data_IF_319296039223
#
_entry.id   IF_319296039223
#
_cell.length_a   1.000
_cell.length_b   1.000
_cell.length_c   1.000
_cell.angle_alpha   90.00
_cell.angle_beta   90.00
_cell.angle_gamma   90.00
#
_symmetry.space_group_name_H-M   'P 1'
#
loop_
_entity.id
_entity.type
_entity.pdbx_description
1 polymer ?
#
# COMPACT_ATOMS: atom_id res chain seq x y z
N UNK A 1 -22.76 -6.83 22.90
CA UNK A 1 -23.28 -8.24 22.71
C UNK A 1 -22.11 -9.01 22.77
N UNK A 2 -22.38 -10.72 22.36
CA UNK A 2 -21.35 -11.47 22.70
C UNK A 2 -21.01 -12.10 20.97
N UNK A 3 -20.51 -11.31 20.56
CA UNK A 3 -19.54 -11.23 19.19
C UNK A 3 -18.11 -12.06 18.79
N UNK A 4 -18.32 -13.26 19.48
CA UNK A 4 -17.22 -14.25 19.55
C UNK A 4 -17.87 -15.34 18.15
N UNK A 5 -16.60 -15.33 17.47
CA UNK A 5 -16.78 -16.53 16.42
C UNK A 5 -15.75 -17.64 16.11
N UNK A 6 -15.99 -18.93 16.55
CA UNK A 6 -15.15 -19.65 15.84
C UNK A 6 -15.17 -20.17 14.83
N UNK A 7 -13.77 -20.48 14.30
CA UNK A 7 -13.57 -21.08 12.95
C UNK A 7 -12.76 -22.73 13.21
N UNK A 8 -13.47 -23.67 13.20
CA UNK A 8 -12.96 -25.21 13.54
C UNK A 8 -12.40 -25.80 11.97
N UNK A 9 -11.37 -26.25 12.74
CA UNK A 9 -10.86 -27.43 12.00
C UNK A 9 -10.14 -26.77 10.86
N UNK A 10 -9.90 -25.23 10.34
CA UNK A 10 -9.04 -25.19 9.25
C UNK A 10 -7.45 -25.71 9.45
N UNK A 11 -7.30 -25.69 8.31
CA UNK A 11 -5.73 -25.45 8.25
C UNK A 11 -5.27 -24.71 8.44
N UNK A 12 -4.36 -24.08 9.09
CA UNK A 12 -3.89 -22.37 9.37
C UNK A 12 -2.09 -22.27 8.91
N UNK A 13 -2.33 -21.35 8.05
CA UNK A 13 -0.95 -20.99 7.69
C UNK A 13 -0.12 -20.20 9.12
N UNK A 14 0.91 -20.79 9.55
CA UNK A 14 1.99 -20.39 9.55
C UNK A 14 3.05 -19.63 9.27
N UNK A 15 3.43 -18.27 9.09
CA UNK A 15 4.83 -18.23 7.98
C UNK A 15 5.88 -18.42 9.30
N UNK A 16 5.85 -18.16 10.18
CA UNK A 16 7.19 -18.34 11.36
C UNK A 16 7.46 -20.16 11.51
N UNK A 17 6.34 -21.11 11.28
CA UNK A 17 6.72 -22.36 11.13
C UNK A 17 6.92 -22.88 9.99
N UNK A 18 5.99 -23.88 10.14
CA UNK A 18 6.22 -24.93 8.65
C UNK A 18 4.98 -24.04 7.73
N UNK A 19 5.48 -23.18 6.79
CA UNK A 19 4.57 -23.02 5.92
C UNK A 19 4.13 -23.85 4.53
N UNK A 20 4.79 -25.12 4.53
CA UNK A 20 4.61 -26.18 3.36
C UNK A 20 3.27 -27.16 3.97
N UNK A 21 3.60 -26.65 5.26
CA UNK A 21 2.39 -28.17 6.07
C UNK A 21 1.75 -27.15 7.11
N UNK A 22 0.46 -26.42 6.70
CA UNK A 22 -0.34 -25.71 7.63
C UNK A 22 -1.05 -26.50 8.29
N UNK A 23 -0.81 -26.60 9.38
CA UNK A 23 -1.25 -27.44 10.67
C UNK A 23 -2.97 -27.28 10.94
N UNK A 24 -3.95 -28.34 11.32
CA UNK A 24 -4.83 -27.88 11.92
C UNK A 24 -5.49 -27.19 12.87
N UNK A 25 -6.03 -26.51 12.84
CA UNK A 25 -6.13 -25.44 14.09
C UNK A 25 -7.70 -24.94 14.27
N UNK A 26 -8.32 -24.58 15.60
CA UNK A 26 -9.74 -24.09 15.61
C UNK A 26 -9.11 -22.27 15.58
N UNK A 27 -9.66 -21.38 15.35
CA UNK A 27 -9.57 -19.79 15.80
C UNK A 27 -10.53 -19.71 16.20
N UNK A 28 -10.53 -19.13 17.26
CA UNK A 28 -11.50 -18.44 18.70
C UNK A 28 -11.29 -16.78 17.86
N UNK A 29 -12.65 -15.76 17.76
CA UNK A 29 -12.03 -14.39 17.43
C UNK A 29 -13.24 -13.97 18.38
N UNK A 30 -13.06 -12.76 19.28
CA UNK A 30 -13.44 -12.00 19.96
C UNK A 30 -13.00 -10.69 19.75
N UNK A 31 -14.51 -9.89 19.92
CA UNK A 31 -14.44 -8.67 19.71
C UNK A 31 -13.01 -7.92 18.50
N UNK A 32 -13.43 -8.78 17.45
CA UNK A 32 -12.43 -8.22 16.44
C UNK A 32 -11.07 -8.60 16.78
N UNK A 33 -10.90 -9.63 17.22
CA UNK A 33 -9.49 -9.86 17.94
C UNK A 33 -9.55 -11.49 17.90
N UNK A 34 -8.24 -12.19 17.57
CA UNK A 34 -7.87 -13.60 17.43
C UNK A 34 -7.55 -13.93 18.83
N UNK A 35 -8.52 -14.40 19.82
CA UNK A 35 -8.08 -14.73 21.31
C UNK A 35 -7.63 -16.09 21.38
N UNK A 36 -7.71 -16.93 20.64
CA UNK A 36 -6.62 -18.29 20.68
C UNK A 36 -6.65 -18.36 19.24
N UNK A 37 -5.65 -19.33 19.25
CA UNK A 37 -5.50 -20.69 18.02
C UNK A 37 -4.84 -22.32 18.51
N UNK A 38 -5.72 -23.03 18.08
CA UNK A 38 -5.23 -24.77 18.77
C UNK A 38 -6.12 -25.62 18.38
N UNK A 39 -5.70 -26.48 18.55
CA UNK A 39 -7.03 -27.91 18.30
C UNK A 39 -8.28 -27.74 19.42
N UNK A 40 -9.24 -27.86 19.24
CA UNK A 40 -10.44 -28.49 20.49
C UNK A 40 -10.62 -26.83 20.85
N UNK A 41 -10.61 -26.02 20.21
CA UNK A 41 -11.81 -24.36 20.92
C UNK A 41 -12.62 -24.67 20.75
N UNK A 42 -13.59 -25.84 20.22
CA UNK A 42 -15.04 -26.07 19.83
C UNK A 42 -15.35 -26.55 21.30
N UNK A 43 -14.42 -27.35 22.22
CA UNK A 43 -14.74 -27.65 23.96
C UNK A 43 -15.18 -26.89 24.53
N UNK A 44 -16.33 -26.63 25.32
CA UNK A 44 -16.49 -25.76 26.20
C UNK A 44 -15.64 -25.79 27.12
N UNK A 45 -15.07 -27.10 27.90
CA UNK A 45 -14.28 -26.97 28.58
C UNK A 45 -12.64 -26.76 28.57
N UNK A 46 -12.34 -26.69 27.07
CA UNK A 46 -10.58 -26.44 26.53
C UNK A 46 -10.19 -24.44 27.56
N UNK A 47 -9.28 -24.91 28.04
CA UNK A 47 -8.59 -23.63 29.16
C UNK A 47 -9.31 -22.37 28.36
N UNK A 48 -8.62 -22.30 27.60
CA UNK A 48 -8.81 -20.59 26.36
C UNK A 48 -10.30 -20.31 26.40
N UNK A 49 -10.81 -21.15 26.85
CA UNK A 49 -12.66 -21.52 26.76
C UNK A 49 -13.29 -21.01 28.07
N UNK A 50 -12.03 -20.87 29.31
CA UNK A 50 -12.36 -20.97 30.43
C UNK A 50 -13.19 -19.80 30.77
N UNK A 51 -14.62 -19.39 31.34
CA UNK A 51 -15.37 -18.21 31.84
C UNK A 51 -15.35 -17.75 30.56
N UNK A 52 -15.61 -18.12 29.60
CA UNK A 52 -15.92 -17.26 28.16
C UNK A 52 -17.68 -18.09 28.23
N UNK A 53 -18.45 -17.04 27.48
CA UNK A 53 -19.52 -17.44 26.76
C UNK A 53 -19.20 -18.53 25.37
N UNK A 54 -20.59 -19.73 25.04
CA UNK A 54 -20.40 -20.08 23.48
C UNK A 54 -20.37 -18.77 22.80
N UNK A 55 -19.46 -19.32 21.28
CA UNK A 55 -19.11 -17.81 20.42
C UNK A 55 -20.49 -18.26 19.91
N UNK A 56 -21.30 -16.64 19.37
CA UNK A 56 -22.32 -16.59 18.47
C UNK A 56 -22.09 -17.02 17.11
N UNK A 57 -20.99 -17.48 16.59
CA UNK A 57 -21.29 -17.83 15.62
C UNK A 57 -19.91 -18.92 15.47
N UNK A 58 -20.28 -20.01 14.70
CA UNK A 58 -19.29 -21.18 14.14
C UNK A 58 -19.10 -21.56 12.85
N UNK A 59 -18.19 -21.70 12.25
CA UNK A 59 -17.63 -21.65 10.81
C UNK A 59 -17.23 -22.97 10.72
N UNK A 60 -17.25 -23.56 9.63
CA UNK A 60 -16.42 -24.62 9.61
C UNK A 60 -15.74 -24.86 8.69
N UNK A 61 -14.33 -25.05 9.01
CA UNK A 61 -12.86 -24.50 8.44
C UNK A 61 -12.47 -25.93 7.74
N UNK A 62 -13.06 -27.04 7.92
CA UNK A 62 -12.56 -28.16 7.84
C UNK A 62 -11.71 -28.24 6.43
N UNK A 63 -12.64 -28.22 5.43
CA UNK A 63 -12.07 -27.73 3.80
C UNK A 63 -11.66 -26.36 3.44
N UNK A 64 -10.75 -25.85 4.21
CA UNK A 64 -10.27 -24.72 4.21
C UNK A 64 -8.89 -24.22 4.70
N UNK A 65 -8.19 -23.31 3.86
CA UNK A 65 -6.66 -22.64 4.35
C UNK A 65 -7.05 -21.34 4.66
N UNK A 66 -6.87 -20.96 6.56
CA UNK A 66 -6.90 -20.06 7.19
C UNK A 66 -5.61 -19.52 6.53
N UNK A 67 -5.26 -18.39 6.10
CA UNK A 67 -4.46 -17.10 5.71
C UNK A 67 -5.01 -15.67 6.61
N UNK A 68 -3.65 -15.22 6.84
CA UNK A 68 -3.84 -13.79 7.14
C UNK A 68 -4.57 -12.86 6.03
N UNK A 69 -5.36 -12.16 6.19
CA UNK A 69 -5.41 -11.28 5.24
C UNK A 69 -4.37 -10.37 4.36
N UNK A 70 -4.51 -10.33 3.75
CA UNK A 70 -3.59 -9.53 2.70
C UNK A 70 -3.50 -8.46 2.79
N UNK A 71 -2.15 -7.23 3.06
CA UNK A 71 -2.51 -6.08 3.15
C UNK A 71 -1.96 -5.29 1.72
N UNK A 72 -2.37 -4.72 0.87
CA UNK A 72 -2.38 -3.61 -0.24
C UNK A 72 -1.36 -2.42 0.18
N UNK A 73 -0.20 -2.86 0.34
CA UNK A 73 0.87 -1.45 0.89
C UNK A 73 0.99 -0.51 -0.08
N UNK A 74 0.13 -0.47 -1.07
CA UNK A 74 0.40 0.79 -2.29
C UNK A 74 -0.67 0.66 -3.16
N UNK A 75 -1.88 1.70 -2.56
CA UNK A 75 -3.13 1.57 -3.41
C UNK A 75 -4.12 3.06 -4.04
N UNK A 76 -4.34 3.16 -4.53
CA UNK A 76 -4.83 4.27 -5.12
C UNK A 76 -6.57 4.40 -5.25
N UNK A 77 -7.18 4.63 -4.34
CA UNK A 77 -8.67 4.67 -4.54
C UNK A 77 -9.28 5.30 -5.65
N UNK A 78 -8.73 6.43 -6.02
CA UNK A 78 -9.35 7.61 -6.71
C UNK A 78 -9.47 7.42 -7.92
N UNK A 79 -8.52 6.38 -8.66
CA UNK A 79 -8.72 5.83 -9.99
C UNK A 79 -9.30 4.59 -10.84
N UNK A 80 -9.92 3.69 -9.81
CA UNK A 80 -10.48 2.59 -10.09
C UNK A 80 -11.81 2.52 -11.10
N UNK A 81 -12.48 3.98 -11.59
CA UNK A 81 -13.25 4.02 -12.81
C UNK A 81 -12.43 4.02 -13.83
N UNK A 82 -10.55 4.47 -13.64
CA UNK A 82 -10.26 4.21 -14.91
C UNK A 82 -9.94 2.63 -15.51
N UNK A 83 -9.92 1.95 -14.75
CA UNK A 83 -9.47 0.39 -15.07
C UNK A 83 -9.90 0.27 -16.73
N UNK A 84 -9.01 -0.48 -17.10
CA UNK A 84 -9.36 -1.26 -18.57
C UNK A 84 -8.85 0.14 -19.58
N UNK A 85 -9.16 1.48 -19.22
CA UNK A 85 -9.32 2.54 -19.88
C UNK A 85 -7.78 2.96 -20.74
N UNK A 86 -6.82 2.43 -20.26
CA UNK A 86 -5.45 2.43 -20.95
C UNK A 86 -4.60 1.09 -21.63
N UNK A 87 -4.33 1.42 -22.39
CA UNK A 87 -3.21 0.30 -22.71
C UNK A 87 -1.60 0.78 -22.06
N UNK A 88 -0.29 0.01 -22.38
CA UNK A 88 0.65 -0.23 -21.76
C UNK A 88 1.00 1.20 -22.09
N UNK A 89 1.40 2.24 -21.27
CA UNK A 89 2.02 3.80 -21.84
C UNK A 89 3.20 4.23 -21.02
N UNK A 90 4.15 4.42 -21.42
CA UNK A 90 4.99 5.13 -20.75
C UNK A 90 4.46 5.87 -19.07
N UNK A 91 4.80 5.74 -18.07
CA UNK A 91 4.36 6.56 -17.17
C UNK A 91 4.14 7.89 -17.20
N UNK A 92 5.45 8.73 -17.57
CA UNK A 92 4.82 9.88 -18.06
C UNK A 92 3.83 10.35 -19.01
N UNK A 93 3.35 9.87 -19.94
CA UNK A 93 2.31 9.41 -20.78
C UNK A 93 0.97 9.50 -20.07
N UNK A 94 0.92 8.58 -19.32
CA UNK A 94 0.01 7.84 -18.63
C UNK A 94 -0.42 9.12 -17.80
N UNK A 95 0.77 9.72 -16.76
CA UNK A 95 0.12 10.87 -16.28
C UNK A 95 -0.83 12.09 -16.85
N UNK A 96 -0.21 12.53 -18.03
CA UNK A 96 -0.73 13.53 -18.55
C UNK A 96 -2.17 13.07 -19.36
N UNK A 97 -2.61 11.74 -19.18
CA UNK A 97 -4.32 11.30 -19.91
C UNK A 97 -4.54 10.75 -18.65
N UNK A 98 -4.26 9.91 -17.41
CA UNK A 98 -5.01 9.80 -16.54
C UNK A 98 -5.24 11.24 -15.36
N UNK A 99 -4.52 12.34 -15.47
CA UNK A 99 -4.41 13.69 -14.60
C UNK A 99 -4.41 14.58 -15.34
N UNK A 100 -5.54 15.18 -16.35
CA UNK A 100 -5.76 16.24 -17.24
C UNK A 100 -5.65 17.51 -16.94
N UNK A 101 -5.21 18.18 -17.21
CA UNK A 101 -5.44 19.95 -16.48
C UNK A 101 -6.77 20.33 -16.28
N UNK A 102 -7.56 19.28 -16.87
CA UNK A 102 -9.19 20.07 -16.72
C UNK A 102 -9.55 18.94 -16.30
N UNK A 103 -9.14 18.33 -15.14
CA UNK A 103 -9.66 17.36 -14.24
C UNK A 103 -10.71 17.95 -13.21
N UNK A 104 -11.73 17.68 -13.51
CA UNK A 104 -13.36 17.82 -12.62
C UNK A 104 -13.04 17.69 -11.05
N UNK A 105 -13.65 18.18 -10.68
CA UNK A 105 -13.99 18.23 -9.31
C UNK A 105 -14.86 17.02 -9.58
N UNK A 106 -14.55 16.16 -8.57
CA UNK A 106 -15.85 14.67 -8.49
C UNK A 106 -16.89 14.88 -7.46
N UNK A 107 -18.21 14.44 -8.16
CA UNK A 107 -19.11 14.72 -6.91
C UNK A 107 -18.85 13.76 -5.81
N UNK A 108 -19.91 14.06 -5.11
CA UNK A 108 -19.38 13.26 -3.40
C UNK A 108 -19.81 12.10 -3.71
N UNK A 109 -20.90 11.23 -4.51
CA UNK A 109 -21.48 10.55 -4.90
C UNK A 109 -20.40 9.61 -5.17
N UNK A 110 -20.07 10.04 -6.02
CA UNK A 110 -19.06 9.15 -7.28
C UNK A 110 -17.50 9.26 -6.10
N UNK A 111 -17.35 9.77 -5.27
CA UNK A 111 -15.98 9.19 -4.29
C UNK A 111 -16.62 8.50 -3.43
N UNK A 112 -17.53 8.31 -2.64
CA UNK A 112 -18.30 7.40 -2.20
C UNK A 112 -18.30 5.90 -3.00
N UNK A 113 -18.98 5.99 -4.19
CA UNK A 113 -19.17 4.52 -5.06
C UNK A 113 -17.93 4.34 -5.38
N UNK A 114 -16.93 5.04 -6.38
CA UNK A 114 -15.67 4.60 -6.56
C UNK A 114 -14.51 3.71 -5.40
N UNK A 115 -14.65 4.67 -4.07
CA UNK A 115 -14.18 4.19 -2.83
C UNK A 115 -14.61 2.36 -2.31
N UNK A 116 -16.13 2.65 -2.62
CA UNK A 116 -16.78 0.93 -2.24
C UNK A 116 -16.64 0.14 -3.26
N UNK A 117 -16.69 0.95 -4.62
CA UNK A 117 -16.02 -0.27 -5.33
C UNK A 117 -14.73 -0.98 -5.15
N UNK A 118 -13.99 -0.26 -5.38
CA UNK A 118 -12.22 -0.42 -4.79
C UNK A 118 -12.01 -1.39 -3.80
N UNK A 119 -12.78 -0.93 -2.62
CA UNK A 119 -12.97 -1.96 -1.20
C UNK A 119 -13.79 -3.11 -1.67
N UNK A 120 -14.79 -3.15 -2.09
CA UNK A 120 -15.31 -4.46 -2.55
C UNK A 120 -14.56 -5.03 -3.66
N UNK A 121 -13.84 -4.99 -4.03
CA UNK A 121 -12.46 -5.49 -5.23
C UNK A 121 -11.47 -6.41 -4.19
N UNK A 122 -11.17 -5.23 -3.22
CA UNK A 122 -10.22 -5.85 -2.55
C UNK A 122 -10.62 -6.92 -1.95
N UNK A 123 -11.26 -6.53 -0.96
CA UNK A 123 -12.23 -7.34 -0.17
C UNK A 123 -12.02 -9.24 -1.06
N UNK A 124 -12.90 -8.94 -2.15
CA UNK A 124 -13.23 -10.57 -2.98
C UNK A 124 -11.36 -10.53 -2.91
N UNK A 125 -10.87 -10.15 -3.29
CA UNK A 125 -8.79 -10.54 -3.61
C UNK A 125 -8.70 -11.02 -2.59
N UNK A 126 -8.92 -11.18 -1.33
CA UNK A 126 -8.13 -11.20 0.04
C UNK A 126 -7.80 -10.02 0.72
N UNK A 127 -7.70 -8.82 0.31
CA UNK A 127 -7.23 -8.01 0.58
C UNK A 127 -7.69 -7.45 2.02
N UNK A 128 -7.95 -7.62 2.97
CA UNK A 128 -8.43 -6.94 4.35
C UNK A 128 -7.65 -5.42 4.85
N UNK A 129 -6.57 -5.07 4.14
CA UNK A 129 -6.02 -3.29 4.68
C UNK A 129 -5.38 -3.13 3.30
N UNK A 130 -5.66 -1.80 3.65
CA UNK A 130 -4.91 -1.05 2.01
C UNK A 130 -4.31 0.15 2.04
N UNK A 131 -3.40 0.53 1.80
CA UNK A 131 -2.31 2.05 2.28
C UNK A 131 -3.13 2.63 0.84
N UNK A 132 -4.06 3.66 1.01
CA UNK A 132 -4.42 4.29 0.36
C UNK A 132 -3.94 5.62 0.03
N UNK A 133 -3.23 6.15 -1.25
CA UNK A 133 -3.01 7.38 -1.55
C UNK A 133 -3.96 7.83 -2.13
N UNK A 134 -4.93 8.23 -1.65
CA UNK A 134 -6.07 9.07 -2.49
C UNK A 134 -6.04 10.67 -2.55
N UNK A 135 -6.07 11.08 -3.70
CA UNK A 135 -6.13 12.09 -4.12
C UNK A 135 -8.03 13.31 -3.99
N UNK A 136 -7.86 13.46 -3.33
CA UNK A 136 -9.17 14.78 -3.34
C UNK A 136 -8.73 16.13 -3.38
N UNK A 137 -9.03 16.57 -4.84
CA UNK A 137 -8.82 17.62 -5.55
C UNK A 137 -9.85 18.57 -6.27
N UNK A 138 -9.81 19.64 -5.69
CA UNK A 138 -9.35 20.12 -4.74
C UNK A 138 -9.23 19.60 -3.64
N UNK A 139 -7.97 19.94 -2.42
CA UNK A 139 -8.50 19.40 -0.78
C UNK A 139 -9.99 20.01 -0.43
N UNK A 140 -10.37 19.55 0.19
CA UNK A 140 -11.64 19.97 1.40
C UNK A 140 -11.98 18.59 1.68
N UNK A 141 -12.45 19.04 3.18
CA UNK A 141 -12.59 18.10 4.20
C UNK A 141 -13.83 16.91 3.98
N UNK A 142 -14.85 17.86 3.67
CA UNK A 142 -16.14 17.14 3.57
C UNK A 142 -15.56 15.95 2.33
N UNK A 143 -15.52 15.80 1.28
CA UNK A 143 -14.92 15.21 0.84
C UNK A 143 -13.68 14.50 0.81
N UNK A 144 -13.12 13.66 2.28
CA UNK A 144 -12.54 13.51 2.66
C UNK A 144 -13.50 12.11 3.81
N UNK A 145 -13.91 13.64 4.46
CA UNK A 145 -15.06 12.66 5.22
C UNK A 145 -15.97 11.83 4.80
N UNK A 146 -16.54 11.91 3.30
CA UNK A 146 -17.26 11.01 2.03
C UNK A 146 -16.51 9.48 1.95
N UNK A 147 -15.10 10.03 1.51
CA UNK A 147 -14.21 8.76 1.33
C UNK A 147 -13.78 7.82 2.63
N UNK A 148 -13.61 8.35 3.90
CA UNK A 148 -13.35 7.70 4.94
C UNK A 148 -14.76 6.78 5.72
N UNK A 149 -15.75 7.79 5.45
CA UNK A 149 -17.01 7.32 5.58
C UNK A 149 -17.27 5.57 4.49
N UNK A 150 -17.07 6.08 3.06
CA UNK A 150 -17.02 4.65 2.37
C UNK A 150 -16.21 3.42 3.23
N UNK A 151 -14.69 3.86 3.12
CA UNK A 151 -14.25 2.76 4.39
C UNK A 151 -15.23 1.85 5.35
N UNK A 152 -15.65 2.80 5.77
CA UNK A 152 -16.39 2.36 7.15
C UNK A 152 -17.86 1.46 6.87
N UNK A 153 -17.97 2.15 5.60
CA UNK A 153 -19.46 1.16 5.22
C UNK A 153 -18.84 -0.09 4.72
N UNK A 154 -17.71 0.00 3.64
CA UNK A 154 -17.10 -1.12 3.32
C UNK A 154 -16.71 -2.24 4.34
N UNK A 155 -16.36 -1.80 5.67
CA UNK A 155 -15.62 -2.52 6.42
C UNK A 155 -14.18 -3.31 6.28
N UNK A 156 -13.10 -2.35 5.51
CA UNK A 156 -12.15 -2.88 5.25
C UNK A 156 -10.74 -1.76 6.22
N UNK A 157 -10.06 -2.24 6.28
CA UNK A 157 -9.30 -1.73 7.11
C UNK A 157 -8.40 -0.50 6.29
N UNK A 158 -8.07 0.45 6.44
CA UNK A 158 -7.59 1.19 5.67
C UNK A 158 -6.43 2.11 6.37
N UNK A 159 -5.29 2.24 5.84
CA UNK A 159 -3.96 3.69 5.94
C UNK A 159 -4.00 4.50 5.18
N UNK A 160 -5.03 5.57 5.38
CA UNK A 160 -5.59 7.00 4.65
C UNK A 160 -4.03 7.86 4.96
N UNK A 161 -3.41 7.85 3.46
CA UNK A 161 -2.50 8.96 3.16
C UNK A 161 -3.41 10.24 2.31
N UNK A 162 -3.68 11.31 2.47
CA UNK A 162 -3.82 12.42 1.38
C UNK A 162 -3.01 12.56 0.27
N UNK A 163 -2.83 12.19 -0.72
CA UNK A 163 -2.14 11.88 -1.63
C UNK A 163 -1.62 14.00 -2.18
N UNK A 164 -0.84 14.38 -1.89
CA UNK A 164 -0.15 15.57 -2.41
C UNK A 164 1.03 15.71 -3.59
N UNK A 165 1.26 16.86 -3.83
CA UNK A 165 2.53 17.61 -4.33
C UNK A 165 2.53 19.05 -4.62
N UNK A 166 3.57 19.51 -4.56
CA UNK A 166 3.66 21.02 -4.64
C UNK A 166 4.27 21.56 -5.72
N UNK A 167 5.02 20.41 -6.83
CA UNK A 167 5.74 20.60 -7.90
C UNK A 167 4.80 19.78 -9.38
N UNK A 168 4.76 20.52 -10.24
CA UNK A 168 3.89 20.07 -11.53
C UNK A 168 5.03 18.80 -12.07
N UNK A 169 4.34 17.70 -12.20
CA UNK A 169 4.87 16.46 -13.06
C UNK A 169 6.00 17.09 -14.11
N UNK A 170 5.06 17.95 -14.74
CA UNK A 170 6.04 18.80 -15.57
C UNK A 170 7.75 19.41 -16.10
N UNK A 171 8.25 20.00 -13.96
CA UNK A 171 9.13 20.60 -13.64
C UNK A 171 9.97 19.06 -13.39
N UNK A 172 9.45 17.75 -12.89
CA UNK A 172 10.02 16.59 -12.86
C UNK A 172 10.31 15.78 -14.47
N UNK A 173 9.89 16.05 -14.89
CA UNK A 173 10.14 15.41 -16.11
C UNK A 173 11.55 16.08 -16.84
N UNK A 174 12.79 15.53 -17.01
CA UNK A 174 13.48 15.58 -17.65
C UNK A 174 13.36 16.01 -19.04
N UNK A 175 13.98 17.31 -19.61
CA UNK A 175 14.15 16.85 -21.48
C UNK A 175 12.66 17.56 -22.16
N UNK A 176 11.30 18.09 -20.79
CA UNK A 176 10.00 18.09 -21.68
C UNK A 176 9.87 19.11 -22.68
N UNK A 177 10.74 20.32 -22.61
CA UNK A 177 11.26 21.75 -23.19
C UNK A 177 11.29 21.97 -24.29
N UNK A 178 12.24 20.14 -24.62
CA UNK A 178 13.27 20.10 -25.92
C UNK A 178 12.19 19.48 -26.86
N UNK A 179 11.21 18.45 -25.84
CA UNK A 179 10.22 17.95 -26.74
C UNK A 179 9.04 18.78 -26.90
N UNK A 180 8.36 19.67 -26.58
CA UNK A 180 7.14 19.95 -26.14
C UNK A 180 7.54 21.95 -26.77
N UNK A 181 7.16 22.40 -27.57
CA UNK A 181 6.83 23.63 -27.54
C UNK A 181 6.54 24.45 -26.09
N UNK A 182 6.99 26.05 -26.14
CA UNK A 182 6.56 26.39 -24.15
C UNK A 182 5.81 26.35 -24.75
N UNK A 183 4.63 27.35 -25.61
CA UNK A 183 3.13 27.96 -25.93
C UNK A 183 2.39 25.94 -25.47
N UNK A 184 2.48 25.48 -25.65
CA UNK A 184 2.12 23.97 -25.09
C UNK A 184 2.06 23.36 -23.93
N UNK A 185 3.19 23.61 -23.50
CA UNK A 185 3.50 23.34 -21.89
C UNK A 185 2.13 23.46 -20.85
N UNK A 186 0.94 24.61 -21.11
CA UNK A 186 0.49 24.75 -20.32
C UNK A 186 -0.49 23.34 -20.66
N UNK A 187 -0.75 22.86 -21.40
CA UNK A 187 -1.24 21.67 -21.93
C UNK A 187 -1.35 20.32 -21.00
N UNK A 188 0.06 20.48 -20.52
CA UNK A 188 0.47 19.30 -19.54
C UNK A 188 1.14 19.53 -18.01
N UNK A 189 0.33 21.12 -18.16
CA UNK A 189 0.87 21.46 -16.44
C UNK A 189 0.15 20.63 -15.47
N UNK A 190 -0.85 19.50 -15.49
CA UNK A 190 -1.47 19.01 -14.62
C UNK A 190 -2.38 18.96 -13.96
N UNK A 191 -3.33 18.39 -13.25
CA UNK A 191 -4.56 18.90 -12.77
C UNK A 191 -4.82 20.78 -11.68
N UNK A 192 -5.49 20.67 -11.78
CA UNK A 192 -5.48 22.30 -11.03
C UNK A 192 -4.62 22.35 -9.51
N UNK A 193 -4.26 22.61 -9.03
CA UNK A 193 -3.20 22.73 -7.63
C UNK A 193 -4.31 21.87 -6.50
N UNK A 194 -3.65 21.30 -5.37
CA UNK A 194 -4.37 20.60 -4.46
C UNK A 194 -5.25 21.97 -3.33
N UNK A 195 -4.21 22.70 -3.21
CA UNK A 195 -4.35 23.54 -2.50
C UNK A 195 -4.75 24.98 -3.12
N UNK A 196 -5.35 26.25 -2.67
CA UNK A 196 -4.83 27.56 -3.02
C UNK A 196 -3.59 28.28 -2.47
N UNK A 197 -3.05 29.14 -3.71
CA UNK A 197 -1.72 29.86 -4.05
C UNK A 197 -1.71 30.41 -2.19
N UNK A 198 -0.26 30.13 -1.80
CA UNK A 198 0.03 30.65 -0.58
C UNK A 198 -0.87 29.94 0.68
N UNK A 199 -1.67 28.77 0.69
CA UNK A 199 -1.91 28.13 1.33
C UNK A 199 -0.67 26.97 2.17
N UNK A 200 -0.99 26.52 3.16
CA UNK A 200 0.41 25.51 3.97
C UNK A 200 -0.68 24.30 3.81
N UNK A 201 -0.83 23.68 2.69
CA UNK A 201 -1.35 22.31 2.49
C UNK A 201 -0.73 20.99 3.70
N UNK A 202 0.84 21.16 4.06
CA UNK A 202 1.10 20.56 4.81
C UNK A 202 0.06 20.34 6.15
N UNK A 203 0.34 21.78 6.78
CA UNK A 203 -0.50 22.39 8.35
C UNK A 203 -2.02 21.69 7.66
N UNK A 204 -2.58 22.24 6.71
CA UNK A 204 -3.77 21.64 6.57
C UNK A 204 -4.27 20.05 6.71
N UNK A 205 -3.40 19.30 5.77
CA UNK A 205 -3.31 17.64 6.12
C UNK A 205 -3.22 17.24 6.89
N UNK A 206 -2.03 18.45 7.91
CA UNK A 206 -1.81 17.47 9.79
C UNK A 206 -3.02 17.61 10.69
N UNK A 207 -3.64 19.16 10.22
CA UNK A 207 -4.64 19.49 10.91
C UNK A 207 -5.97 18.25 10.84
N UNK A 208 -6.57 18.14 9.47
CA UNK A 208 -7.63 17.10 9.33
C UNK A 208 -6.95 15.59 9.49
N UNK A 209 -5.83 15.25 9.77
CA UNK A 209 -5.53 13.50 10.01
C UNK A 209 -5.66 13.54 11.79
N UNK A 210 -5.15 15.18 12.28
CA UNK A 210 -5.38 15.21 13.72
C UNK A 210 -6.69 15.07 14.20
N UNK A 211 -7.54 15.58 13.37
CA UNK A 211 -8.93 15.81 13.94
C UNK A 211 -9.49 14.34 13.48
N UNK A 212 -8.80 13.78 12.99
CA UNK A 212 -9.96 12.37 12.60
C UNK A 212 -9.27 10.85 13.53
N UNK A 213 -8.14 11.16 13.74
CA UNK A 213 -7.23 10.29 14.31
C UNK A 213 -8.36 9.58 15.73
N UNK A 214 -8.23 8.19 15.70
CA UNK A 214 -8.90 7.50 16.69
C UNK A 214 -10.56 7.35 16.42
N UNK A 215 -11.01 7.92 15.63
CA UNK A 215 -12.44 7.93 15.48
C UNK A 215 -13.23 6.92 15.12
N UNK A 216 -11.99 5.74 14.25
CA UNK A 216 -13.18 4.49 13.65
C UNK A 216 -11.77 3.49 14.08
N UNK A 217 -11.91 2.02 14.13
CA UNK A 217 -10.77 1.54 14.63
C UNK A 217 -10.17 0.75 13.71
N UNK A 218 -10.99 1.06 12.19
CA UNK A 218 -10.40 0.10 10.69
C UNK A 218 -9.42 1.65 10.24
N UNK A 219 -9.54 3.01 10.86
CA UNK A 219 -9.07 3.70 10.25
C UNK A 219 -7.43 4.28 10.73
N UNK A 220 -6.46 4.24 9.98
CA UNK A 220 -5.35 5.32 10.33
C UNK A 220 -5.22 5.99 9.37
N UNK A 221 -3.75 6.65 9.89
CA UNK A 221 -3.22 8.07 8.31
C UNK A 221 -2.31 7.71 7.96
N UNK A 222 -1.78 8.24 6.91
CA UNK A 222 -0.33 8.42 7.03
C UNK A 222 0.02 9.64 6.01
N UNK A 223 1.16 10.38 6.23
CA UNK A 223 1.22 11.35 4.74
C UNK A 223 2.09 11.05 3.85
N UNK A 224 1.48 11.91 3.30
CA UNK A 224 1.47 11.19 1.51
C UNK A 224 2.01 12.09 0.29
N UNK A 225 3.17 12.46 0.38
CA UNK A 225 3.88 13.12 -0.26
C UNK A 225 3.90 12.06 -1.45
N UNK A 226 3.82 13.00 -3.27
CA UNK A 226 3.54 12.41 -4.45
C UNK A 226 4.86 11.75 -4.61
N UNK A 227 6.04 12.43 -4.45
CA UNK A 227 7.52 11.53 -4.38
C UNK A 227 8.12 12.89 -3.80
N UNK A 228 9.36 12.32 -3.59
CA UNK A 228 9.90 13.54 -2.77
C UNK A 228 10.35 14.52 -3.81
N UNK A 229 10.99 14.36 -4.99
CA UNK A 229 11.27 15.27 -6.10
C UNK A 229 10.13 16.54 -6.36
N UNK A 230 8.80 15.72 -6.22
CA UNK A 230 7.60 17.01 -6.84
C UNK A 230 6.88 17.51 -5.46
N UNK A 231 7.83 17.37 -4.10
CA UNK A 231 7.63 18.19 -2.70
C UNK A 231 9.08 19.38 -3.05
N UNK A 232 8.55 20.20 -2.74
CA UNK A 232 9.94 21.39 -2.66
C UNK A 232 10.64 20.93 -1.06
N UNK A 233 11.98 20.95 -1.07
CA UNK A 233 12.75 21.07 -0.34
C UNK A 233 12.86 21.38 0.96
N UNK A 234 12.11 22.89 0.81
CA UNK A 234 11.77 23.27 2.83
C UNK A 234 10.79 22.10 3.37
N UNK A 235 9.92 21.23 2.42
CA UNK A 235 8.77 20.88 2.69
C UNK A 235 9.27 19.41 3.52
N UNK A 236 10.13 18.95 2.87
CA UNK A 236 10.29 17.38 2.71
C UNK A 236 11.22 17.41 4.54
N UNK A 237 11.90 18.13 5.67
CA UNK A 237 12.12 18.21 6.95
C UNK A 237 10.67 18.20 7.55
N UNK A 238 9.64 18.86 7.61
CA UNK A 238 8.52 19.19 8.02
C UNK A 238 7.80 17.85 7.94
N UNK A 239 8.25 16.99 6.60
CA UNK A 239 7.20 16.09 6.50
C UNK A 239 7.93 14.86 7.22
N UNK A 240 8.57 14.78 7.25
CA UNK A 240 9.60 13.77 8.68
C UNK A 240 8.98 14.82 10.09
N UNK A 241 9.36 15.88 9.94
CA UNK A 241 8.84 16.35 11.85
C UNK A 241 7.48 15.74 11.89
N UNK A 242 6.21 16.41 11.13
CA UNK A 242 4.89 15.68 11.00
C UNK A 242 5.06 14.24 11.53
N UNK A 243 5.63 13.19 10.65
CA UNK A 243 5.34 11.93 10.96
C UNK A 243 6.51 11.45 12.23
N UNK A 244 7.09 12.10 12.79
CA UNK A 244 7.90 11.80 13.71
C UNK A 244 6.25 12.10 15.05
N UNK A 245 6.21 13.50 14.93
CA UNK A 245 5.34 13.97 16.38
C UNK A 245 4.19 13.04 16.31
N UNK A 246 3.59 12.83 15.20
CA UNK A 246 2.19 11.70 14.81
C UNK A 246 2.22 10.60 14.73
N UNK A 247 3.21 10.17 15.16
CA UNK A 247 4.02 8.48 14.75
C UNK A 247 3.50 7.51 13.84
N UNK A 248 3.67 8.57 12.71
CA UNK A 248 2.47 7.92 11.33
C UNK A 248 3.18 7.78 10.15
N UNK A 249 3.23 6.81 9.42
CA UNK A 249 4.09 6.58 8.30
C UNK A 249 4.19 7.51 7.24
N UNK A 250 4.84 7.83 6.51
CA UNK A 250 4.93 8.33 5.12
C UNK A 250 5.29 7.81 3.47
N UNK A 251 4.09 7.81 3.03
CA UNK A 251 3.95 6.77 1.93
C UNK A 251 4.62 7.75 1.05
N UNK A 252 5.44 7.17 -0.05
CA UNK A 252 6.19 7.93 -1.38
C UNK A 252 6.50 7.14 -2.77
N UNK A 253 6.24 7.54 -3.76
CA UNK A 253 6.81 7.16 -4.77
C UNK A 253 8.45 7.07 -5.16
N UNK A 254 9.07 6.22 -5.56
CA UNK A 254 10.94 6.34 -5.53
C UNK A 254 10.90 5.90 -6.75
N UNK A 255 11.92 6.00 -7.80
CA UNK A 255 12.38 6.29 -8.56
C UNK A 255 11.84 4.78 -9.39
N UNK A 256 10.52 5.23 -9.86
CA UNK A 256 9.31 4.21 -10.74
C UNK A 256 9.88 4.54 -12.08
N UNK A 257 10.12 5.25 -12.53
CA UNK A 257 10.56 5.67 -13.66
C UNK A 257 12.20 6.28 -14.50
N UNK A 258 13.06 5.78 -15.53
CA UNK A 258 13.71 6.15 -15.89
C UNK A 258 13.90 7.98 -15.98
N UNK A 259 13.00 8.53 -16.46
CA UNK A 259 12.85 9.67 -16.14
C UNK A 259 13.18 10.71 -14.69
N UNK A 260 12.40 9.97 -14.02
CA UNK A 260 12.79 10.10 -12.56
C UNK A 260 14.46 9.93 -11.95
N UNK A 261 15.15 8.79 -12.51
CA UNK A 261 16.70 8.90 -12.04
C UNK A 261 16.97 10.20 -12.93
N UNK A 262 16.87 10.73 -13.90
CA UNK A 262 17.60 11.07 -15.05
C UNK A 262 17.35 12.50 -14.12
N UNK A 263 16.12 12.88 -14.25
CA UNK A 263 15.46 14.21 -13.31
C UNK A 263 16.50 14.43 -12.02
N UNK A 264 16.72 12.86 -11.41
CA UNK A 264 17.22 13.37 -10.28
C UNK A 264 19.03 13.41 -10.39
N UNK A 265 19.36 12.87 -11.27
CA UNK A 265 21.36 13.04 -12.21
C UNK A 265 21.30 14.75 -12.02
N UNK A 266 20.34 15.35 -12.63
CA UNK A 266 20.55 16.75 -13.20
C UNK A 266 20.06 17.87 -11.66
N UNK A 267 18.97 16.86 -10.84
CA UNK A 267 18.45 18.44 -10.25
C UNK A 267 18.79 18.03 -8.53
N UNK A 268 19.05 16.84 -8.09
CA UNK A 268 19.09 16.54 -6.75
C UNK A 268 20.21 16.48 -6.39
N UNK A 269 20.40 16.67 -4.94
CA UNK A 269 21.91 16.37 -3.99
C UNK A 269 22.63 15.32 -4.29
N UNK A 270 23.65 14.98 -4.67
CA UNK A 270 24.36 13.80 -4.82
C UNK A 270 24.00 13.18 -6.49
N UNK A 271 22.38 14.03 -7.45
CA UNK A 271 21.90 13.09 -8.39
C UNK A 271 21.50 11.91 -7.79
N UNK A 272 20.76 11.77 -6.85
CA UNK A 272 19.81 10.76 -5.93
C UNK A 272 18.88 11.15 -5.47
N UNK A 273 17.56 11.34 -5.23
CA UNK A 273 16.15 10.92 -4.99
C UNK A 273 16.48 10.38 -2.89
N UNK A 274 17.62 9.44 -2.94
CA UNK A 274 17.50 8.62 -1.59
C UNK A 274 18.34 9.70 -0.98
N UNK A 275 19.47 10.41 -1.74
CA UNK A 275 20.24 11.52 -1.20
C UNK A 275 19.21 12.58 -0.52
N UNK A 276 18.44 13.18 -1.41
CA UNK A 276 17.53 14.18 -0.90
C UNK A 276 16.75 13.96 0.34
N UNK A 277 16.33 12.68 0.44
CA UNK A 277 15.11 12.27 1.95
C UNK A 277 16.49 12.14 2.74
N UNK A 278 17.40 11.68 2.81
CA UNK A 278 18.20 11.58 3.77
C UNK A 278 19.01 12.79 4.16
N UNK A 279 19.42 13.59 3.36
CA UNK A 279 18.63 15.15 4.49
C UNK A 279 17.99 15.72 4.87
N UNK A 280 16.81 14.95 4.14
CA UNK A 280 15.50 15.97 4.65
C UNK A 280 15.18 14.94 6.00
N UNK A 281 16.34 14.36 6.65
CA UNK A 281 15.31 13.24 7.85
C UNK A 281 14.63 12.22 7.76
N UNK A 282 14.37 12.02 6.43
CA UNK A 282 13.66 10.72 5.79
C UNK A 282 13.45 9.54 6.17
N UNK A 283 14.91 9.44 5.94
CA UNK A 283 15.22 7.72 6.02
C UNK A 283 15.05 7.05 7.36
N UNK A 284 14.30 6.38 7.57
CA UNK A 284 13.56 5.54 8.74
C UNK A 284 12.51 4.81 8.65
N UNK A 285 12.16 3.94 9.55
CA UNK A 285 11.59 3.00 9.16
C UNK A 285 10.00 3.09 9.05
N UNK A 286 9.58 4.56 9.57
CA UNK A 286 8.30 5.04 9.13
C UNK A 286 8.30 5.29 7.10
N UNK A 287 9.55 5.45 7.01
CA UNK A 287 9.12 5.66 5.20
C UNK A 287 8.76 4.40 4.92
N UNK A 288 8.15 4.21 3.95
CA UNK A 288 7.49 3.56 2.86
C UNK A 288 7.48 4.15 1.20
N UNK A 289 8.35 3.52 0.48
CA UNK A 289 8.71 3.71 -0.68
C UNK A 289 7.62 2.80 -1.75
N UNK A 290 7.06 2.75 -2.85
CA UNK A 290 6.65 2.40 -3.75
C UNK A 290 7.46 2.56 -5.15
N UNK A 291 6.91 1.41 -5.77
CA UNK A 291 7.93 0.82 -6.97
C UNK A 291 9.21 0.28 -6.75
N UNK A 292 10.25 1.24 -6.61
CA UNK A 292 11.63 0.75 -6.37
C UNK A 292 11.99 0.33 -7.49
N UNK A 293 12.36 1.03 -8.77
CA UNK A 293 12.52 0.38 -9.92
C UNK A 293 13.82 0.19 -10.50
N UNK A 294 14.59 1.95 -10.22
CA UNK A 294 15.41 2.35 -10.58
C UNK A 294 16.79 2.35 -9.36
N UNK A 295 16.36 1.63 -8.75
CA UNK A 295 17.23 1.51 -7.24
C UNK A 295 19.13 1.14 -7.64
N UNK A 296 19.93 2.21 -7.51
CA UNK A 296 21.33 1.57 -7.56
C UNK A 296 21.38 0.39 -6.66
N UNK A 297 22.25 -0.53 -6.20
CA UNK A 297 22.72 -1.71 -5.18
C UNK A 297 22.74 -0.45 -3.99
N UNK A 298 23.88 0.42 -4.03
CA UNK A 298 24.12 1.30 -2.75
C UNK A 298 22.84 2.13 -2.31
N UNK A 299 22.18 2.19 -3.10
CA UNK A 299 21.00 3.18 -2.55
C UNK A 299 19.94 2.06 -2.09
N UNK A 300 19.78 1.09 -2.46
CA UNK A 300 19.18 -0.12 -2.07
C UNK A 300 19.69 -0.72 -0.58
N UNK A 301 21.05 -0.64 -0.25
CA UNK A 301 21.76 -0.89 1.31
C UNK A 301 21.41 0.27 2.06
N UNK A 302 21.24 1.26 1.96
CA UNK A 302 21.19 2.77 2.55
C UNK A 302 19.58 2.55 3.06
N UNK A 303 18.68 2.11 2.16
CA UNK A 303 17.21 2.16 2.89
C UNK A 303 17.31 0.95 3.29
N UNK A 304 17.64 -0.01 3.57
CA UNK A 304 17.78 -1.26 4.04
C UNK A 304 18.44 -0.87 5.47
N UNK A 305 19.67 -0.13 5.76
CA UNK A 305 20.06 0.08 6.77
C UNK A 305 19.01 1.13 7.61
N UNK A 306 18.25 2.05 7.21
CA UNK A 306 17.74 3.35 7.51
C UNK A 306 16.31 2.20 7.79
N UNK A 307 15.91 1.15 7.51
CA UNK A 307 15.15 -0.01 8.05
C UNK A 307 13.62 0.71 7.14
N UNK A 308 14.02 1.53 5.96
CA UNK A 308 13.03 1.88 5.24
C UNK A 308 12.06 0.51 4.42
N UNK A 309 10.23 0.80 4.14
CA UNK A 309 9.86 -0.02 3.45
C UNK A 309 9.91 -0.32 1.81
N UNK A 310 10.12 -1.41 1.39
CA UNK A 310 10.15 -1.26 -0.45
C UNK A 310 8.77 -2.05 -0.78
N UNK A 311 7.91 -1.18 -1.15
CA UNK A 311 6.77 -1.83 -1.49
C UNK A 311 6.84 -1.91 -3.40
N UNK A 312 6.49 -3.56 -3.79
CA UNK A 312 6.65 -3.39 -5.05
C UNK A 312 5.31 -3.59 -5.68
N UNK A 313 5.51 -2.98 -6.99
CA UNK A 313 3.96 -2.73 -7.42
C UNK A 313 4.59 -3.63 -9.29
N UNK A 314 4.71 -5.02 -8.82
CA UNK A 314 5.42 -5.73 -10.41
C UNK A 314 4.35 -5.22 -11.42
N UNK A 315 2.87 -5.54 -11.11
CA UNK A 315 1.84 -5.67 -12.32
C UNK A 315 2.44 -4.28 -13.00
N UNK A 316 1.47 -2.92 -11.93
CA UNK A 316 1.48 -1.59 -12.48
C UNK A 316 2.69 -1.40 -12.97
N UNK A 317 3.91 -1.50 -12.61
CA UNK A 317 5.54 -1.06 -13.25
C UNK A 317 5.57 -1.70 -14.95
N UNK A 318 4.95 -2.71 -14.93
CA UNK A 318 4.37 -3.41 -16.73
C UNK A 318 3.92 -2.67 -17.31
N UNK A 319 2.82 -2.44 -16.90
CA UNK A 319 1.66 -1.58 -17.65
C UNK A 319 2.35 0.10 -18.06
N UNK A 320 3.21 0.37 -17.63
CA UNK A 320 3.50 1.74 -17.14
C UNK A 320 4.75 1.51 -17.67
N UNK A 321 5.05 0.89 -18.32
CA UNK A 321 6.86 0.49 -19.11
C UNK A 321 7.71 1.13 -18.19
N UNK A 322 7.56 1.11 -16.85
CA UNK A 322 8.50 1.57 -15.94
C UNK A 322 9.28 0.52 -15.77
N UNK A 323 9.74 -0.54 -15.77
CA UNK A 323 10.73 -1.86 -15.62
C UNK A 323 9.99 -2.80 -14.19
N UNK A 324 11.54 -3.51 -14.09
CA UNK A 324 11.09 -4.80 -13.08
C UNK A 324 12.34 -4.04 -11.80
N UNK A 325 11.68 -4.20 -10.49
CA UNK A 325 12.35 -3.77 -9.42
C UNK A 325 13.98 -4.84 -9.15
N UNK A 326 14.80 -4.38 -8.82
CA UNK A 326 15.62 -5.25 -8.46
C UNK A 326 15.85 -5.99 -7.09
N UNK A 327 14.52 -7.11 -7.36
CA UNK A 327 14.06 -7.44 -6.27
C UNK A 327 15.84 -8.75 -5.64
N UNK A 328 16.17 -9.31 -6.21
CA UNK A 328 17.22 -10.10 -5.96
C UNK A 328 18.43 -9.11 -5.26
N UNK A 329 18.64 -8.14 -5.56
CA UNK A 329 19.38 -7.34 -4.67
C UNK A 329 19.15 -6.74 -3.74
N UNK A 330 17.58 -6.48 -3.82
CA UNK A 330 16.55 -6.27 -2.06
C UNK A 330 17.06 -7.12 -1.06
N UNK A 331 16.53 -8.72 -1.58
CA UNK A 331 16.99 -9.72 -0.70
C UNK A 331 18.48 -9.89 -0.04
N UNK A 332 19.32 -9.48 -0.96
CA UNK A 332 20.78 -9.60 -0.65
C UNK A 332 21.15 -8.54 0.59
N UNK A 333 20.57 -7.34 0.63
CA UNK A 333 20.26 -6.54 1.34
C UNK A 333 19.60 -6.44 2.97
N UNK A 334 18.55 -7.90 2.58
CA UNK A 334 17.95 -8.00 3.92
C UNK A 334 16.92 -6.47 4.03
N UNK A 335 16.89 -5.77 3.05
CA UNK A 335 15.46 -5.10 2.51
C UNK A 335 14.25 -5.43 3.14
N UNK A 336 13.25 -4.35 3.63
CA UNK A 336 11.67 -5.19 4.36
C UNK A 336 10.81 -4.79 2.52
N UNK A 337 10.32 -5.63 2.25
CA UNK A 337 9.72 -5.79 1.24
C UNK A 337 8.19 -5.83 1.56
N UNK A 338 7.35 -5.25 1.00
CA UNK A 338 6.01 -5.28 1.17
C UNK A 338 5.42 -5.78 -0.74
N UNK A 339 4.11 -5.37 -0.56
CA UNK A 339 3.74 -6.17 -2.58
C UNK A 339 2.65 -4.68 -2.38
N UNK A 340 2.43 -3.99 -3.14
CA UNK A 340 1.17 -3.10 -3.97
C UNK A 340 0.63 -3.75 -5.14
N UNK A 341 -0.94 -3.24 -5.07
CA UNK A 341 -1.44 -3.21 -6.37
C UNK A 341 -1.24 -2.11 -7.29
N UNK A 342 -1.56 -0.53 -6.40
CA UNK A 342 -1.04 0.28 -7.26
C UNK A 342 -2.81 0.78 -8.28
N UNK A 343 -2.30 1.38 -8.98
CA UNK A 343 -3.91 2.36 -9.52
C UNK A 343 -4.20 1.15 -10.32
N UNK A 344 -5.72 0.87 -10.36
CA UNK A 344 -6.59 0.18 -11.24
C UNK A 344 -6.46 0.77 -12.93
N UNK A 345 -6.11 1.89 -12.78
CA UNK A 345 -5.94 2.22 -14.30
C UNK A 345 -4.05 1.57 -14.70
N UNK A 346 -3.28 1.20 -13.49
CA UNK A 346 -1.99 1.03 -14.18
C UNK A 346 -1.67 -1.36 -14.12
N UNK A 347 -3.06 -1.34 -13.27
CA UNK A 347 -2.83 -3.13 -13.23
C UNK A 347 -4.26 -3.50 -13.40
N UNK A 348 -5.34 -3.02 -13.63
CA UNK A 348 -6.63 -3.24 -14.32
C UNK A 348 -7.23 -4.29 -12.83
N UNK A 349 -6.69 -4.31 -11.71
CA UNK A 349 -7.02 -5.56 -10.78
C UNK A 349 -6.45 -4.56 -9.45
N UNK A 350 -7.33 -5.13 -8.71
CA UNK A 350 -6.78 -5.01 -6.97
C UNK A 350 -6.37 -6.43 -6.71
N UNK A 351 -5.48 -7.34 -7.13
CA UNK A 351 -5.26 -8.32 -6.70
C UNK A 351 -3.72 -9.22 -6.86
N UNK A 352 -3.52 -8.93 -5.39
CA UNK A 352 -1.88 -9.48 -4.85
C UNK A 352 -1.59 -10.60 -5.09
N UNK A 353 -3.06 -11.80 -5.56
CA UNK A 353 -2.30 -13.11 -5.91
C UNK A 353 -1.75 -12.71 -7.12
N UNK A 354 -1.97 -12.02 -7.82
CA UNK A 354 -1.40 -11.69 -9.25
C UNK A 354 0.29 -11.18 -9.24
N UNK A 355 0.30 -10.16 -8.33
CA UNK A 355 1.47 -9.12 -7.83
C UNK A 355 2.24 -10.48 -7.47
N UNK A 356 2.08 -11.13 -6.34
CA UNK A 356 2.99 -11.98 -5.79
C UNK A 356 3.00 -13.05 -6.97
N UNK A 357 2.56 -13.71 -7.77
CA UNK A 357 3.13 -14.52 -9.07
C UNK A 357 4.51 -13.82 -9.99
N UNK A 358 3.87 -12.34 -9.80
CA UNK A 358 4.39 -11.66 -10.92
C UNK A 358 6.11 -11.32 -9.99
N UNK A 359 5.99 -10.88 -8.10
CA UNK A 359 7.13 -10.91 -7.48
C UNK A 359 8.25 -12.41 -7.97
N UNK A 360 7.65 -13.36 -8.31
CA UNK A 360 8.46 -14.57 -8.02
C UNK A 360 8.88 -14.97 -9.49
N UNK A 361 8.09 -14.60 -10.44
CA UNK A 361 8.40 -15.05 -11.66
C UNK A 361 9.27 -13.98 -12.32
N UNK A 362 9.12 -12.62 -12.31
CA UNK A 362 9.83 -11.80 -13.13
C UNK A 362 11.18 -11.69 -12.85
N UNK A 363 11.92 -11.70 -11.74
CA UNK A 363 13.16 -12.03 -11.16
C UNK A 363 13.90 -12.70 -12.00
N UNK A 364 13.61 -13.73 -12.24
CA UNK A 364 14.09 -15.55 -12.97
C UNK A 364 14.66 -14.99 -14.22
N UNK A 365 13.86 -13.89 -15.07
CA UNK A 365 14.45 -13.33 -16.36
C UNK A 365 14.59 -11.66 -16.41
N UNK A 366 14.56 -11.24 -15.27
CA UNK A 366 15.53 -9.67 -15.25
C UNK A 366 16.48 -9.69 -14.70
N UNK A 367 16.90 -9.93 -13.61
CA UNK A 367 18.17 -9.73 -13.15
C UNK A 367 18.93 -10.90 -13.14
N UNK A 368 20.00 -11.23 -12.37
CA UNK A 368 21.53 -12.40 -12.47
C UNK A 368 20.71 -13.74 -12.44
N UNK A 369 20.69 -14.24 -13.81
CA UNK A 369 20.59 -15.44 -14.31
C UNK A 369 20.67 -16.72 -13.25
N UNK A 370 22.39 -16.47 -12.49
CA UNK A 370 22.05 -17.33 -11.67
C UNK A 370 21.92 -17.54 -10.44
N UNK A 371 21.32 -16.14 -10.06
CA UNK A 371 20.46 -16.67 -8.51
C UNK A 371 19.04 -16.36 -8.44
N UNK A 372 18.69 -16.97 -7.72
CA UNK A 372 17.54 -17.77 -7.77
C UNK A 372 16.58 -16.52 -7.33
N UNK A 373 14.99 -16.63 -7.88
CA UNK A 373 14.04 -16.10 -7.85
C UNK A 373 13.11 -15.92 -6.25
N UNK A 374 12.45 -15.52 -6.16
CA UNK A 374 11.85 -15.59 -4.25
C UNK A 374 11.04 -16.77 -4.50
N UNK A 375 10.82 -17.67 -3.25
CA UNK A 375 9.67 -18.31 -3.16
C UNK A 375 8.70 -18.07 -2.93
N UNK A 376 7.59 -18.93 -2.88
CA UNK A 376 5.96 -18.69 -2.88
C UNK A 376 5.69 -17.91 -1.31
N UNK A 377 6.90 -18.33 -0.61
CA UNK A 377 6.48 -18.32 1.00
C UNK A 377 6.74 -16.26 0.96
N UNK A 378 8.44 -15.73 0.29
CA UNK A 378 8.23 -14.71 0.16
C UNK A 378 7.48 -13.56 -0.38
N UNK A 379 6.42 -14.08 -1.28
CA UNK A 379 5.57 -13.43 -1.72
C UNK A 379 4.75 -13.58 -0.44
N UNK A 380 4.30 -14.56 0.01
CA UNK A 380 2.92 -14.87 0.92
C UNK A 380 3.84 -13.47 2.21
N UNK A 381 4.54 -14.09 2.27
CA UNK A 381 5.41 -12.82 3.86
C UNK A 381 5.38 -11.27 3.10
N UNK A 382 5.63 -11.04 2.18
CA UNK A 382 5.69 -9.98 1.76
C UNK A 382 3.93 -8.83 1.54
N UNK A 383 3.51 -9.50 1.19
CA UNK A 383 1.70 -9.82 1.06
C UNK A 383 1.14 -9.54 2.35
N UNK A 384 1.63 -10.06 3.73
CA UNK A 384 1.34 -10.28 4.79
C UNK A 384 1.98 -9.14 6.30
N UNK A 385 2.60 -9.80 6.62
CA UNK A 385 3.64 -9.19 7.45
C UNK A 385 4.46 -8.22 7.49
N UNK A 386 5.12 -8.25 5.70
CA UNK A 386 5.57 -7.17 5.10
C UNK A 386 4.86 -6.05 4.85
N UNK A 387 3.59 -6.23 4.16
CA UNK A 387 2.93 -5.40 4.29
C UNK A 387 1.96 -4.67 5.55
N UNK A 388 2.22 -5.36 6.11
CA UNK A 388 1.70 -4.90 7.85
C UNK A 388 2.46 -4.03 8.44
N UNK A 389 4.05 -3.74 8.26
CA UNK A 389 5.08 -3.43 8.63
C UNK A 389 5.07 -2.13 7.91
N UNK A 390 5.30 -2.24 6.65
CA UNK A 390 5.05 -1.05 5.75
C UNK A 390 3.98 -0.38 5.85
N UNK A 391 3.12 -0.52 6.50
CA UNK A 391 1.82 0.18 6.42
C UNK A 391 1.71 1.33 8.30
N UNK A 392 2.54 0.68 8.84
CA UNK A 392 2.77 0.62 10.61
C UNK A 392 1.77 -0.11 11.02
N UNK A 393 1.52 -0.91 11.03
CA UNK A 393 0.17 -2.24 11.36
C UNK A 393 1.15 -2.98 12.10
N UNK A 394 2.53 -3.50 12.38
CA UNK A 394 3.23 -4.48 12.47
C UNK A 394 2.54 -4.92 13.73
N UNK A 395 2.57 -6.29 13.93
CA UNK A 395 1.94 -6.74 15.64
C UNK A 395 0.43 -6.80 15.90
N UNK A 396 -0.05 -5.98 14.50
CA UNK A 396 -1.55 -6.08 14.78
C UNK A 396 -2.54 -6.18 13.49
N UNK A 397 -1.60 -6.91 12.33
CA UNK A 397 -2.20 -7.46 11.24
C UNK A 397 -1.35 -8.18 10.46
N UNK A 398 -1.47 -8.98 9.51
CA UNK A 398 -0.68 -9.67 8.35
C UNK A 398 -0.20 -11.47 9.18
N UNK A 399 -0.62 -12.07 9.91
CA UNK A 399 -0.58 -13.31 10.86
C UNK A 399 -1.34 -13.47 11.66
N UNK A 400 -1.49 -15.17 12.06
CA UNK A 400 -2.85 -15.22 12.50
C UNK A 400 -2.79 -15.70 13.56
N UNK A 401 -2.63 -15.27 15.07
CA UNK A 401 -1.67 -14.96 16.20
C UNK A 401 -2.49 -14.47 17.41
N UNK A 402 -2.85 -15.33 18.81
CA UNK A 402 -3.57 -14.58 19.66
C UNK A 402 -3.09 -12.85 20.09
N UNK A 403 -3.71 -11.89 19.97
CA UNK A 403 -3.72 -10.59 20.46
C UNK A 403 -3.95 -9.67 18.77
N UNK A 404 -3.54 -10.14 17.53
CA UNK A 404 -4.12 -9.61 16.52
C UNK A 404 -5.44 -9.67 16.40
N UNK A 405 -5.58 -8.59 15.23
CA UNK A 405 -6.69 -8.04 14.93
C UNK A 405 -6.62 -9.47 14.00
N UNK A 406 -8.91 -9.58 13.72
CA UNK A 406 -9.04 -11.03 13.10
C UNK A 406 -9.06 -10.54 11.36
N UNK A 407 -8.08 -10.12 10.74
CA UNK A 407 -7.76 -9.64 9.33
C UNK A 407 -7.63 -11.36 8.60
N UNK A 408 -8.43 -12.05 8.59
CA UNK A 408 -8.57 -13.44 7.79
C UNK A 408 -9.12 -13.59 6.50
N UNK A 409 -8.30 -14.53 5.93
CA UNK A 409 -8.90 -15.15 4.24
C UNK A 409 -9.24 -16.68 4.77
N UNK A 410 -10.30 -16.88 3.86
CA UNK A 410 -10.72 -18.43 4.14
C UNK A 410 -10.87 -19.01 2.68
N UNK A 411 -9.58 -19.56 2.41
CA UNK A 411 -9.46 -20.21 1.09
C UNK A 411 -10.64 -21.14 0.79
N UNK A 412 -10.97 -21.66 0.38
CA UNK A 412 -12.08 -22.84 -0.38
C UNK A 412 -11.37 -24.06 -0.97
N UNK A 413 -10.55 -25.39 0.12
CA UNK A 413 -10.09 -26.14 -0.78
C UNK A 413 -10.60 -27.04 -1.54
N UNK A 414 -12.34 -27.21 -1.52
CA UNK A 414 -12.80 -28.13 -2.21
C UNK A 414 -13.60 -27.47 -3.16
N UNK A 415 -13.14 -26.72 -3.69
CA UNK A 415 -13.76 -25.73 -4.95
C UNK A 415 -12.67 -25.45 -5.76
N UNK A 416 -12.24 -26.36 -6.94
CA UNK A 416 -10.76 -26.45 -7.37
C UNK A 416 -11.09 -24.66 -8.66
N UNK A 417 -11.86 -24.09 -8.83
CA UNK A 417 -12.33 -23.05 -9.60
C UNK A 417 -11.47 -21.77 -9.91
#
# INVERSE_FOLDING_TARGET
MNDALLIEGALVLDLDGDADRPARADILIRDGEIAAVGPGLGDPAHPARAGLPPPARVLDGRRRLAIPGLVNAHYHSHDVLLKGMFDPLPLEQWNLLALPPSYPRRPREELRLRTLLGAAECLRGGITTVADMNRVQPFDEGDLDVVLAAYEEAGIRVVYAPHFSEVPPTVTTPFLTDCVPESELWRLSGAPPMFARGEDGLARIEAAITARTGRHPLITFALGPSAPERVRAETLPRIADVSARLGIPVFTHLCESRAAVVHARHAMPGGSIVELMAQAGLLNERLTLAHNVWLTEAEIARLAEAGANLVLNMVGNLKTRSGVAPVKAMRRTGAHLALGADNCSCSDAQNLFQVMKAFCTLPAVSDDPDEAPPPAVDALRAATEGGARAVGLAGRVGAIRPGMRADLVLLDLGDPS
#
